data_IF_900366966813
#
_entry.id   IF_900366966813
#
_cell.length_a   1.000
_cell.length_b   1.000
_cell.length_c   1.000
_cell.angle_alpha   90.00
_cell.angle_beta   90.00
_cell.angle_gamma   90.00
#
_symmetry.space_group_name_H-M   'P 1'
#
loop_
_entity.id
_entity.type
_entity.pdbx_description
1 polymer ?
#
# COMPACT_ATOMS: atom_id res chain seq x y z
N UNK A 1 -1.74 -4.60 -2.03
CA UNK A 1 -1.06 -5.76 -3.17
C UNK A 1 -2.46 -6.35 -4.18
N UNK A 2 -1.67 -6.84 -5.36
CA UNK A 2 -2.60 -6.72 -6.41
C UNK A 2 -2.31 -7.88 -7.08
N UNK A 3 -2.81 -8.31 -7.67
CA UNK A 3 -2.69 -9.90 -8.64
C UNK A 3 -2.89 -9.30 -10.11
N UNK A 4 -2.57 -9.75 -11.43
CA UNK A 4 -2.86 -9.31 -12.85
C UNK A 4 -3.13 -10.92 -13.85
N UNK A 5 -4.06 -11.11 -14.31
CA UNK A 5 -4.52 -12.16 -14.76
C UNK A 5 -4.29 -11.95 -16.67
N UNK A 6 -3.58 -12.71 -17.20
CA UNK A 6 -3.86 -12.48 -18.22
C UNK A 6 -5.30 -13.49 -19.35
N UNK A 7 -5.88 -14.07 -18.84
CA UNK A 7 -7.12 -14.83 -18.73
C UNK A 7 -7.82 -14.26 -17.30
N UNK A 8 -8.95 -13.55 -17.80
CA UNK A 8 -9.70 -12.85 -16.58
C UNK A 8 -10.44 -14.18 -15.65
N UNK A 9 -10.25 -14.15 -14.40
CA UNK A 9 -10.79 -14.87 -13.00
C UNK A 9 -12.49 -14.93 -13.38
N UNK A 10 -12.79 -13.43 -12.90
CA UNK A 10 -14.17 -13.39 -12.89
C UNK A 10 -14.78 -12.55 -13.60
N UNK A 11 -16.17 -11.99 -13.56
CA UNK A 11 -16.76 -11.11 -14.37
C UNK A 11 -16.54 -9.58 -14.05
N UNK A 12 -16.39 -8.60 -15.25
CA UNK A 12 -15.95 -7.56 -15.53
C UNK A 12 -14.90 -7.67 -15.47
N UNK A 13 -13.37 -8.17 -15.50
CA UNK A 13 -12.21 -8.23 -15.57
C UNK A 13 -12.06 -8.28 -17.12
N UNK A 14 -10.95 -7.40 -17.30
CA UNK A 14 -10.30 -8.08 -18.75
C UNK A 14 -9.28 -8.06 -18.60
N UNK A 15 -8.46 -8.76 -19.88
CA UNK A 15 -6.93 -9.22 -19.95
C UNK A 15 -6.32 -8.04 -19.16
N UNK A 16 -5.31 -8.55 -17.82
CA UNK A 16 -4.31 -7.62 -17.30
C UNK A 16 -5.12 -6.75 -16.59
N UNK A 17 -6.05 -6.86 -15.75
CA UNK A 17 -6.88 -6.19 -15.14
C UNK A 17 -6.59 -6.79 -13.95
N UNK A 18 -6.25 -5.95 -12.69
CA UNK A 18 -6.12 -6.08 -11.54
C UNK A 18 -7.22 -6.61 -10.58
N UNK A 19 -6.83 -7.14 -9.91
CA UNK A 19 -7.54 -7.89 -8.20
C UNK A 19 -6.46 -7.27 -7.37
N UNK A 20 -7.07 -7.03 -6.98
CA UNK A 20 -6.63 -6.08 -5.23
C UNK A 20 -7.62 -7.31 -4.30
N UNK A 21 -6.24 -7.76 -3.67
CA UNK A 21 -6.67 -8.73 -2.40
C UNK A 21 -5.99 -8.16 -1.00
N UNK A 22 -5.35 -7.23 -0.96
CA UNK A 22 -4.90 -6.76 0.37
C UNK A 22 -4.40 -5.33 0.62
N UNK A 23 -4.79 -4.92 1.42
CA UNK A 23 -4.52 -3.31 1.73
C UNK A 23 -3.74 -3.28 3.28
N UNK A 24 -2.95 -2.23 3.65
CA UNK A 24 -2.90 -1.70 4.94
C UNK A 24 -3.05 0.11 4.72
N UNK A 25 -3.17 -0.01 5.98
CA UNK A 25 -3.63 1.55 6.21
C UNK A 25 -3.18 1.83 7.42
N UNK A 26 -2.18 2.81 7.71
CA UNK A 26 -2.26 4.02 8.90
C UNK A 26 -3.03 5.03 9.09
N UNK A 27 -3.64 5.36 9.93
CA UNK A 27 -4.23 7.31 10.16
C UNK A 27 -3.64 7.54 11.00
N UNK A 28 -2.59 8.72 11.15
CA UNK A 28 -2.84 9.44 12.51
C UNK A 28 -3.67 10.73 12.49
N UNK A 29 -4.71 10.42 13.25
CA UNK A 29 -5.25 11.73 14.25
C UNK A 29 -4.78 12.81 14.40
N UNK A 30 -5.37 13.97 14.28
CA UNK A 30 -4.73 15.21 14.84
C UNK A 30 -4.37 15.43 16.39
N UNK A 31 -5.08 14.15 17.13
CA UNK A 31 -4.00 13.96 19.04
C UNK A 31 -2.48 13.88 18.75
N UNK A 32 -2.72 12.85 17.06
CA UNK A 32 -1.39 11.90 17.38
C UNK A 32 -1.31 10.49 17.39
N UNK A 33 -2.68 10.40 17.39
CA UNK A 33 -3.02 8.69 17.90
C UNK A 33 -2.44 8.03 16.38
N UNK A 34 -1.90 6.94 16.56
CA UNK A 34 -2.20 5.91 14.87
C UNK A 34 -2.50 4.44 15.34
N UNK A 35 -3.54 4.65 14.04
CA UNK A 35 -4.56 3.84 14.17
C UNK A 35 -4.01 2.61 12.76
N UNK A 36 -3.96 1.75 13.05
CA UNK A 36 -3.89 0.94 12.00
C UNK A 36 -5.00 -0.45 11.28
N UNK A 37 -4.95 -0.33 9.45
CA UNK A 37 -6.42 -1.59 9.26
C UNK A 37 -6.12 -1.79 8.53
N UNK A 38 -5.92 -3.03 8.23
CA UNK A 38 -5.92 -4.34 7.53
C UNK A 38 -7.13 -5.29 7.34
N UNK A 39 -6.80 -5.34 5.31
CA UNK A 39 -7.84 -6.25 4.55
C UNK A 39 -6.87 -7.21 3.98
N UNK A 40 -7.44 -8.51 3.75
CA UNK A 40 -7.01 -9.71 3.38
C UNK A 40 -8.02 -11.30 3.02
N UNK A 41 -8.21 -10.81 1.73
CA UNK A 41 -9.35 -12.12 1.09
C UNK A 41 -8.65 -12.46 0.03
N UNK A 42 -8.74 -13.78 -0.14
CA UNK A 42 -8.81 -14.84 -1.42
C UNK A 42 -10.01 -14.50 -2.38
N UNK A 43 -9.76 -15.28 -3.27
CA UNK A 43 -11.04 -15.05 -4.20
C UNK A 43 -11.61 -13.65 -4.96
N UNK A 44 -12.85 -13.47 -5.63
CA UNK A 44 -13.37 -12.29 -5.90
C UNK A 44 -13.53 -11.23 -4.35
N UNK A 45 -12.70 -10.77 -4.22
CA UNK A 45 -12.51 -10.24 -2.76
C UNK A 45 -13.30 -8.41 -3.21
N UNK A 46 -13.19 -7.85 -4.73
CA UNK A 46 -12.75 -6.89 -5.26
C UNK A 46 -13.95 -5.76 -4.58
N UNK A 47 -15.36 -6.26 -4.74
CA UNK A 47 -16.17 -5.46 -3.83
C UNK A 47 -16.32 -5.42 -2.45
N UNK A 48 -16.32 -6.31 -1.52
CA UNK A 48 -15.31 -5.88 -0.61
C UNK A 48 -14.27 -5.39 -0.11
N UNK A 49 -13.42 -5.32 -0.87
CA UNK A 49 -12.46 -4.73 -0.75
C UNK A 49 -12.49 -3.15 -0.87
N UNK A 50 -13.57 -2.68 -1.87
CA UNK A 50 -13.77 -1.33 -2.27
C UNK A 50 -14.60 -0.66 -0.84
N UNK A 51 -15.56 -1.63 -0.50
CA UNK A 51 -16.83 -1.07 0.88
C UNK A 51 -15.78 -1.28 1.59
N UNK A 52 -14.92 -1.92 2.59
CA UNK A 52 -14.13 -1.74 3.78
C UNK A 52 -12.98 -0.56 3.49
N UNK A 53 -12.78 -0.43 2.48
CA UNK A 53 -11.88 0.62 2.43
C UNK A 53 -12.10 2.15 2.17
N UNK A 54 -13.39 2.22 1.80
CA UNK A 54 -14.12 3.25 2.49
C UNK A 54 -14.65 3.48 3.69
N UNK A 55 -14.52 1.77 4.16
CA UNK A 55 -15.36 2.40 5.83
C UNK A 55 -14.23 2.48 6.61
N UNK A 56 -12.87 2.08 6.35
CA UNK A 56 -11.76 2.43 7.40
C UNK A 56 -11.19 3.60 6.60
N UNK A 57 -11.06 4.34 5.21
CA UNK A 57 -10.74 5.78 5.23
C UNK A 57 -11.24 6.78 5.90
N UNK A 58 -10.88 7.77 6.55
CA UNK A 58 -11.65 9.19 6.94
C UNK A 58 -11.87 9.76 5.56
N UNK A 59 -13.25 10.57 5.99
CA UNK A 59 -13.87 10.93 4.75
C UNK A 59 -12.58 12.46 4.39
N UNK A 60 -12.03 12.56 5.09
CA UNK A 60 -11.41 13.91 5.06
C UNK A 60 -10.09 13.55 4.98
N UNK A 61 -8.84 14.74 5.04
CA UNK A 61 -7.25 14.49 5.16
C UNK A 61 -6.98 14.04 3.93
N UNK A 62 -5.32 14.30 3.80
CA UNK A 62 -4.74 13.76 2.76
C UNK A 62 -4.20 12.12 2.95
N UNK A 63 -3.80 11.25 1.68
CA UNK A 63 -3.66 10.29 1.76
C UNK A 63 -2.11 10.36 1.12
N UNK A 64 -1.65 9.81 1.87
CA UNK A 64 0.38 9.86 1.53
C UNK A 64 0.31 8.12 0.77
N UNK A 65 1.15 8.00 -0.20
CA UNK A 65 0.84 6.98 -0.60
C UNK A 65 2.53 6.66 -1.55
N UNK A 66 3.41 5.91 -1.91
CA UNK A 66 4.14 6.09 -2.40
C UNK A 66 4.43 5.55 -4.04
N UNK A 67 4.78 6.07 -4.68
CA UNK A 67 5.08 5.79 -6.06
C UNK A 67 3.42 5.53 -6.95
N UNK A 68 2.60 6.69 -6.56
CA UNK A 68 0.88 7.03 -6.55
C UNK A 68 0.81 6.82 -8.22
N UNK A 69 0.76 7.14 -8.55
CA UNK A 69 0.96 6.94 -10.13
C UNK A 69 0.85 5.91 -10.66
N UNK A 70 2.15 4.71 -10.53
CA UNK A 70 2.36 3.65 -11.09
C UNK A 70 1.75 1.92 -10.16
N UNK A 71 0.88 3.02 -8.56
CA UNK A 71 0.84 2.03 -7.54
C UNK A 71 -1.06 2.10 -7.15
N UNK A 72 -1.43 2.84 -5.93
CA UNK A 72 -2.10 3.12 -5.59
C UNK A 72 -3.41 3.83 -6.25
N UNK A 73 -3.31 4.74 -7.07
CA UNK A 73 -3.94 5.54 -7.45
C UNK A 73 -4.70 5.04 -9.00
N UNK A 74 -3.68 3.94 -9.58
CA UNK A 74 -3.83 3.81 -11.26
C UNK A 74 -5.12 2.14 -10.56
N UNK A 75 -4.58 2.11 -9.64
CA UNK A 75 -5.27 0.42 -9.00
C UNK A 75 -6.55 1.06 -8.62
N UNK A 76 -6.84 1.91 -7.99
CA UNK A 76 -7.91 2.68 -7.60
C UNK A 76 -9.46 2.63 -8.97
N UNK A 77 -8.38 3.26 -9.78
CA UNK A 77 -9.00 4.03 -10.87
C UNK A 77 -9.73 2.43 -11.91
N UNK A 78 -8.58 1.42 -11.82
CA UNK A 78 -9.23 0.17 -12.37
C UNK A 78 -10.70 0.18 -12.08
N UNK A 79 -10.27 -0.47 -10.37
CA UNK A 79 -11.02 -0.73 -9.75
C UNK A 79 -13.24 -0.15 -9.73
N UNK A 80 -12.37 1.08 -10.21
CA UNK A 80 -13.76 2.19 -10.47
C UNK A 80 -14.10 1.79 -11.89
N UNK A 81 -13.36 1.68 -12.48
CA UNK A 81 -13.91 1.04 -13.96
C UNK A 81 -14.60 -0.25 -13.78
N UNK A 82 -14.11 -1.04 -12.78
CA UNK A 82 -15.18 -2.26 -12.96
C UNK A 82 -16.37 -2.42 -12.06
N UNK A 83 -16.25 -1.67 -10.99
CA UNK A 83 -17.40 -1.14 -10.54
C UNK A 83 -17.78 0.50 -10.72
N UNK A 84 -18.84 0.28 -11.56
CA UNK A 84 -19.46 1.66 -11.59
C UNK A 84 -19.89 2.81 -10.19
N UNK A 85 -20.61 1.97 -9.58
CA UNK A 85 -21.31 2.55 -8.44
C UNK A 85 -20.55 2.78 -7.35
N UNK A 86 -19.22 2.75 -7.53
CA UNK A 86 -18.18 3.06 -6.33
C UNK A 86 -17.40 3.92 -7.04
N UNK A 87 -17.29 4.56 -8.11
CA UNK A 87 -16.53 5.44 -8.86
C UNK A 87 -16.42 6.77 -8.32
N UNK A 88 -17.07 7.23 -7.47
CA UNK A 88 -17.57 8.68 -6.97
C UNK A 88 -16.61 8.83 -5.30
N UNK A 89 -16.53 7.56 -4.78
CA UNK A 89 -16.01 7.73 -3.86
C UNK A 89 -14.41 7.27 -4.01
N UNK A 90 -14.30 6.77 -4.84
CA UNK A 90 -13.18 6.08 -5.46
C UNK A 90 -12.24 7.24 -6.09
N UNK A 91 -12.84 7.97 -6.48
CA UNK A 91 -12.17 9.13 -7.68
C UNK A 91 -12.10 10.33 -6.24
N UNK A 92 -12.46 10.35 -5.56
CA UNK A 92 -12.95 11.55 -3.83
C UNK A 92 -11.42 10.90 -3.24
N UNK A 93 -11.51 9.58 -3.27
CA UNK A 93 -9.90 8.96 -2.47
C UNK A 93 -8.80 8.96 -3.20
N UNK A 94 -8.66 9.33 -4.41
CA UNK A 94 -7.36 8.84 -5.37
C UNK A 94 -7.43 10.94 -5.08
N UNK A 95 -8.48 11.45 -5.35
CA UNK A 95 -8.23 13.34 -5.30
C UNK A 95 -7.52 13.97 -4.43
N UNK A 96 -7.56 12.89 -2.70
CA UNK A 96 -6.75 13.66 -1.67
C UNK A 96 -5.56 12.82 -1.34
N UNK A 97 -4.84 12.42 -2.61
CA UNK A 97 -3.62 11.67 -2.77
C UNK A 97 -2.72 12.34 -2.65
N UNK A 98 -1.77 12.17 -2.05
CA UNK A 98 0.08 12.90 -2.50
C UNK A 98 0.99 12.15 -2.24
N UNK A 99 1.92 12.07 -3.63
CA UNK A 99 2.73 10.94 -3.56
C UNK A 99 4.20 11.45 -2.75
N UNK A 100 4.52 10.23 -1.67
CA UNK A 100 5.55 11.21 -0.83
C UNK A 100 7.32 10.58 -1.61
N UNK A 101 7.14 9.82 -2.70
CA UNK A 101 8.49 9.74 -3.43
C UNK A 101 9.07 10.96 -4.47
N UNK A 102 8.38 11.76 -4.22
CA UNK A 102 8.23 12.86 -5.20
C UNK A 102 9.38 14.01 -4.93
N UNK A 103 9.84 14.01 -3.55
CA UNK A 103 10.64 14.81 -2.75
C UNK A 103 12.15 13.95 -3.44
N UNK A 104 12.34 13.21 -2.97
CA UNK A 104 13.05 11.99 -3.45
C UNK A 104 13.88 11.85 -5.45
N UNK A 105 12.25 11.77 -5.95
CA UNK A 105 12.61 11.28 -7.60
C UNK A 105 13.01 12.65 -8.23
N UNK A 106 12.48 13.82 -7.24
CA UNK A 106 12.73 15.53 -8.00
C UNK A 106 14.48 15.93 -7.59
N UNK A 107 15.10 14.60 -6.67
CA UNK A 107 16.44 15.30 -6.06
C UNK A 107 16.05 16.14 -4.96
N UNK A 108 14.94 17.21 -4.63
CA UNK A 108 14.78 17.75 -3.66
C UNK A 108 15.28 17.40 -2.47
N UNK A 109 15.62 16.28 -1.89
CA UNK A 109 16.10 15.43 -0.53
C UNK A 109 17.20 14.24 -1.47
N UNK A 110 18.28 14.10 -1.03
CA UNK A 110 19.34 13.31 -1.23
C UNK A 110 19.72 13.21 0.45
N UNK A 111 20.25 11.75 0.76
CA UNK A 111 21.19 12.00 2.05
C UNK A 111 21.87 10.13 0.96
N UNK A 112 23.48 10.21 1.18
CA UNK A 112 24.39 9.16 0.92
C UNK A 112 24.38 7.71 0.88
N UNK A 113 23.23 7.53 2.02
CA UNK A 113 22.65 6.16 2.42
C UNK A 113 21.73 5.45 1.17
N UNK A 114 21.06 6.47 0.62
CA UNK A 114 20.13 5.95 -0.48
C UNK A 114 20.65 5.71 -2.23
N UNK A 115 21.93 5.58 -1.72
CA UNK A 115 22.92 5.04 -2.88
C UNK A 115 22.27 5.20 -3.98
N UNK A 116 21.56 6.51 -4.53
CA UNK A 116 21.19 7.02 -6.27
C UNK A 116 19.80 6.07 -6.20
N UNK A 117 19.17 5.73 -5.20
CA UNK A 117 17.96 5.26 -5.31
C UNK A 117 16.85 5.54 -4.35
N UNK A 118 15.58 5.67 -4.94
CA UNK A 118 14.86 6.17 -4.09
C UNK A 118 13.76 5.56 -3.64
N UNK A 119 13.82 4.40 -3.68
CA UNK A 119 12.61 3.03 -3.34
C UNK A 119 12.45 3.04 -1.71
N UNK A 120 11.18 2.99 -1.45
CA UNK A 120 10.96 3.29 0.27
C UNK A 120 11.88 2.39 1.12
N UNK A 121 12.57 1.00 0.35
CA UNK A 121 13.40 0.27 1.12
C UNK A 121 14.69 0.74 1.18
N UNK A 122 15.06 1.85 0.33
CA UNK A 122 16.28 2.21 0.08
C UNK A 122 16.49 3.79 0.94
N UNK A 123 14.80 4.35 1.69
CA UNK A 123 14.90 5.83 1.75
C UNK A 123 14.59 5.33 3.42
N UNK A 124 13.84 4.44 3.95
CA UNK A 124 13.49 3.89 5.07
C UNK A 124 15.02 4.69 5.94
N UNK A 125 15.87 3.66 5.72
CA UNK A 125 17.37 3.46 6.63
C UNK A 125 17.78 4.89 6.69
N UNK A 126 17.29 5.80 5.91
CA UNK A 126 17.34 7.30 6.20
C UNK A 126 17.45 7.76 7.96
N UNK A 127 15.90 7.46 7.51
CA UNK A 127 14.88 7.87 8.40
C UNK A 127 14.87 7.07 10.23
N UNK A 128 15.26 5.89 9.80
CA UNK A 128 15.23 4.82 11.09
C UNK A 128 15.91 4.28 10.64
N UNK A 129 16.77 3.10 12.18
CA UNK A 129 17.43 2.42 12.41
C UNK A 129 17.04 1.15 12.62
N UNK A 130 15.71 1.02 13.53
CA UNK A 130 15.54 0.34 14.04
C UNK A 130 14.24 -0.43 13.28
N UNK A 131 13.89 -0.20 12.20
CA UNK A 131 12.73 -0.73 11.32
C UNK A 131 13.25 -0.57 9.91
N UNK A 132 13.52 -2.41 9.55
CA UNK A 132 13.85 -3.11 8.87
C UNK A 132 12.79 -4.14 8.26
N UNK A 133 12.88 -3.97 7.08
CA UNK A 133 12.43 -5.41 6.29
C UNK A 133 12.96 -6.79 5.98
N UNK A 134 14.26 -6.93 6.46
CA UNK A 134 15.10 -7.78 6.81
C UNK A 134 14.32 -9.20 7.62
N UNK A 135 13.43 -9.06 8.41
CA UNK A 135 13.40 -10.30 9.26
C UNK A 135 12.01 -10.28 9.22
N UNK A 136 11.58 -9.95 8.01
CA UNK A 136 9.97 -10.10 7.57
C UNK A 136 10.58 -11.70 6.56
N UNK A 137 8.83 -12.62 6.18
CA UNK A 137 8.64 -13.90 5.95
C UNK A 137 8.65 -13.26 4.34
N UNK A 138 8.03 -12.34 4.08
CA UNK A 138 7.93 -11.43 3.11
C UNK A 138 8.77 -10.28 2.84
N UNK A 139 9.58 -10.34 1.60
CA UNK A 139 10.06 -8.70 1.69
C UNK A 139 10.07 -8.40 0.03
N UNK A 140 9.14 -8.83 -0.40
CA UNK A 140 8.91 -7.81 -1.73
C UNK A 140 7.25 -8.27 -2.37
N UNK A 141 6.85 -7.40 -3.22
CA UNK A 141 5.45 -7.50 -3.58
C UNK A 141 4.84 -9.06 -4.41
N UNK A 142 6.08 -9.33 -5.10
CA UNK A 142 6.17 -10.44 -5.98
C UNK A 142 6.19 -11.73 -4.85
N UNK A 143 6.85 -11.85 -3.64
CA UNK A 143 6.63 -12.80 -2.80
C UNK A 143 5.08 -12.85 -2.15
N UNK A 144 4.89 -11.55 -2.07
CA UNK A 144 3.44 -11.84 -1.55
C UNK A 144 2.29 -12.39 -2.47
N UNK A 145 2.18 -11.53 -3.79
CA UNK A 145 1.41 -11.89 -4.79
C UNK A 145 1.53 -14.25 -5.04
N UNK A 146 3.10 -14.57 -4.63
CA UNK A 146 3.15 -16.08 -5.20
C UNK A 146 2.71 -16.56 -3.83
N UNK A 147 2.51 -15.95 -2.75
CA UNK A 147 1.80 -16.83 -1.37
C UNK A 147 -0.04 -16.58 -1.74
N UNK A 148 -0.11 -15.63 -2.56
CA UNK A 148 -1.40 -15.08 -2.50
C UNK A 148 -1.88 -16.08 -3.29
N UNK A 149 -1.40 -16.39 -4.37
CA UNK A 149 -1.93 -17.63 -5.91
C UNK A 149 -2.22 -19.06 -4.72
N UNK A 150 -1.21 -19.45 -3.90
CA UNK A 150 -0.96 -20.83 -3.47
C UNK A 150 -2.29 -20.73 -2.12
N UNK A 151 -2.83 -19.85 -2.03
CA UNK A 151 -3.22 -19.71 -0.06
C UNK A 151 -4.89 -20.67 -0.84
N UNK A 152 -5.82 -20.63 -1.52
CA UNK A 152 -6.29 -21.25 -1.35
C UNK A 152 -6.29 -23.04 -1.36
N UNK A 153 -5.04 -23.37 -1.96
CA UNK A 153 -4.91 -24.51 -1.65
C UNK A 153 -3.75 -25.42 -0.24
N UNK A 154 -3.97 -24.57 0.75
CA UNK A 154 -3.03 -24.54 1.56
C UNK A 154 -4.25 -25.04 2.53
N UNK A 155 -3.64 -25.63 3.99
CA UNK A 155 -4.47 -25.83 5.37
C UNK A 155 -4.77 -24.70 5.78
N UNK A 156 -5.77 -25.23 6.87
CA UNK A 156 -6.45 -24.04 7.89
C UNK A 156 -4.73 -23.38 8.45
N UNK A 157 -3.79 -24.44 9.36
CA UNK A 157 -2.90 -23.49 9.41
C UNK A 157 -2.10 -22.60 8.79
N UNK A 158 -1.44 -22.89 7.70
CA UNK A 158 -0.97 -22.57 6.97
C UNK A 158 -1.29 -21.07 6.23
N UNK A 159 -3.08 -20.61 6.34
CA UNK A 159 -3.39 -19.81 5.64
C UNK A 159 -3.46 -18.84 6.85
N UNK A 160 -3.65 -18.95 7.87
CA UNK A 160 -3.63 -18.13 8.94
C UNK A 160 -1.72 -17.63 8.98
N UNK A 161 -0.16 -18.89 8.75
CA UNK A 161 0.67 -18.06 8.23
C UNK A 161 0.85 -16.77 7.35
N UNK A 162 0.15 -17.60 6.08
CA UNK A 162 0.37 -16.67 4.79
C UNK A 162 -0.20 -15.46 4.97
N UNK A 163 -1.45 -15.33 5.32
CA UNK A 163 -2.21 -13.88 5.81
C UNK A 163 -0.86 -13.42 6.79
N UNK A 164 -0.69 -13.67 7.46
CA UNK A 164 0.38 -12.52 8.49
C UNK A 164 1.12 -12.38 8.21
N UNK A 165 1.80 -13.64 7.47
CA UNK A 165 3.30 -12.57 6.75
C UNK A 165 2.63 -11.82 5.80
N UNK A 166 1.58 -12.12 4.69
CA UNK A 166 1.43 -10.63 3.96
C UNK A 166 0.88 -9.79 4.85
N UNK A 167 0.10 -9.70 5.44
CA UNK A 167 -0.30 -8.43 6.33
C UNK A 167 0.83 -7.73 7.22
N UNK A 168 1.72 -8.16 7.60
CA UNK A 168 2.95 -8.24 8.25
C UNK A 168 3.87 -7.27 7.22
N UNK A 169 3.87 -7.54 5.80
CA UNK A 169 4.52 -7.10 5.18
C UNK A 169 4.37 -5.75 4.67
N UNK A 170 2.78 -5.30 4.40
CA UNK A 170 2.06 -4.30 3.98
C UNK A 170 1.64 -3.80 4.99
N UNK A 171 1.81 -3.60 6.24
CA UNK A 171 1.73 -2.78 7.41
C UNK A 171 3.25 -2.27 7.84
N UNK A 172 4.25 -2.66 7.45
CA UNK A 172 5.70 -2.39 6.97
C UNK A 172 5.55 -1.08 6.36
N UNK A 173 5.10 -1.80 4.96
CA UNK A 173 5.17 -0.61 4.34
C UNK A 173 4.33 0.61 4.24
N UNK A 174 3.28 0.70 4.80
CA UNK A 174 2.94 1.76 5.16
C UNK A 174 3.02 2.56 6.11
N UNK A 175 3.86 1.62 6.91
CA UNK A 175 4.61 2.63 8.44
C UNK A 175 5.85 2.75 8.26
N UNK A 176 6.49 2.42 7.22
CA UNK A 176 7.54 2.87 6.55
C UNK A 176 7.19 4.22 6.02
N UNK A 177 5.80 4.36 5.68
CA UNK A 177 5.35 6.08 4.97
C UNK A 177 5.58 6.98 5.56
N UNK A 178 4.69 6.01 7.03
CA UNK A 178 4.41 7.33 8.14
C UNK A 178 5.89 7.97 8.56
N UNK A 179 7.26 6.99 8.81
CA UNK A 179 8.30 7.28 9.03
C UNK A 179 8.83 8.30 8.17
N UNK A 180 8.95 7.88 6.94
CA UNK A 180 9.39 8.45 5.80
C UNK A 180 9.13 10.36 6.16
N UNK A 181 7.73 9.93 5.78
CA UNK A 181 6.84 11.40 6.02
C UNK A 181 7.51 12.24 7.27
N UNK A 182 7.38 11.89 8.56
CA UNK A 182 7.49 12.63 9.69
C UNK A 182 9.22 13.10 9.85
N UNK A 183 10.20 12.04 9.34
CA UNK A 183 11.42 12.39 8.69
C UNK A 183 11.58 13.88 8.02
N UNK A 184 10.76 13.43 7.30
CA UNK A 184 11.14 14.62 6.10
C UNK A 184 10.61 16.44 6.87
N UNK A 185 9.58 15.87 7.20
CA UNK A 185 8.89 17.29 8.28
C UNK A 185 9.85 17.90 9.43
N UNK A 186 10.82 16.62 9.83
CA UNK A 186 11.59 17.40 10.94
C UNK A 186 13.07 17.97 9.89
N UNK A 187 13.34 17.44 9.26
CA UNK A 187 14.24 17.83 8.18
C UNK A 187 14.04 19.22 7.70
N UNK A 188 13.04 19.52 6.81
CA UNK A 188 12.39 20.87 6.53
C UNK A 188 12.53 21.70 7.69
N UNK A 189 11.82 21.52 9.16
CA UNK A 189 11.89 22.33 10.20
C UNK A 189 12.98 22.82 10.67
N UNK A 190 14.44 22.05 10.30
CA UNK A 190 15.78 21.98 10.72
C UNK A 190 16.72 22.73 10.09
N UNK A 191 15.93 22.83 8.63
CA UNK A 191 17.02 23.48 7.55
C UNK A 191 15.82 24.86 7.14
N UNK A 192 14.74 25.15 7.55
CA UNK A 192 14.36 26.21 7.41
C UNK A 192 14.45 27.65 8.69
#
# INVERSE_FOLDING_TARGET
EWDTFAIPPYENMKPFDVLCFQYSLHVETQDGNLKHYNFFESKDCRRHFIEQLIQDLPKTGTILVYNMEGAEKLRLKQLASQFEEYREELDSICSRMVDLSKPFEAGLYYNSKMRGHYSLKSILPVFSKDVSYLDLDIQNGLNAVFAYRTYDDKDEEEKKEVKKAISTYCQMDTYAEYIVYHGLIEEVKNNA
#
